data_IF_558747781390
#
_entry.id   IF_558747781390
#
_cell.length_a   1.000
_cell.length_b   1.000
_cell.length_c   1.000
_cell.angle_alpha   90.00
_cell.angle_beta   90.00
_cell.angle_gamma   90.00
#
_symmetry.space_group_name_H-M   'P 1'
#
loop_
_entity.id
_entity.type
_entity.pdbx_description
1 polymer ?
#
# COMPACT_ATOMS: atom_id res chain seq x y z
N UNK A 1 21.54 0.95 -2.60
CA UNK A 1 20.19 0.73 -3.29
C UNK A 1 19.49 1.19 -4.38
N UNK A 2 19.52 0.41 -5.32
CA UNK A 2 19.25 0.83 -7.04
C UNK A 2 17.77 0.33 -7.04
N UNK A 3 16.81 0.02 -5.81
CA UNK A 3 15.08 -0.78 -6.03
C UNK A 3 14.86 0.60 -5.71
N UNK A 4 14.64 1.10 -5.08
CA UNK A 4 13.53 1.86 -4.42
C UNK A 4 13.79 3.59 -4.80
N UNK A 5 12.79 4.53 -4.66
CA UNK A 5 12.35 5.59 -4.75
C UNK A 5 13.12 6.73 -3.86
N UNK A 6 13.81 7.31 -3.76
CA UNK A 6 14.57 8.26 -2.82
C UNK A 6 13.24 8.89 -1.82
N UNK A 7 12.17 8.83 -1.63
CA UNK A 7 10.87 9.13 -0.68
C UNK A 7 10.97 7.88 -0.18
N UNK A 8 10.76 6.78 -1.02
CA UNK A 8 10.63 5.40 -0.01
C UNK A 8 11.64 5.22 0.83
N UNK A 9 13.33 5.12 0.28
CA UNK A 9 14.41 4.48 1.18
C UNK A 9 15.17 5.64 2.45
N UNK A 10 14.38 6.92 1.73
CA UNK A 10 14.72 7.63 3.23
C UNK A 10 14.46 7.13 4.62
N UNK A 11 13.43 6.61 4.80
CA UNK A 11 12.69 6.47 6.42
C UNK A 11 13.72 5.11 6.67
N UNK A 12 13.52 3.96 5.98
CA UNK A 12 15.11 2.92 6.42
C UNK A 12 16.19 3.33 6.53
N UNK A 13 16.24 4.11 5.45
CA UNK A 13 18.27 4.53 5.57
C UNK A 13 18.50 4.99 6.92
N UNK A 14 17.61 6.43 7.39
CA UNK A 14 17.45 6.66 8.61
C UNK A 14 17.53 5.91 10.08
N UNK A 15 16.40 5.26 10.02
CA UNK A 15 16.40 4.59 11.16
C UNK A 15 16.98 2.94 11.52
N UNK A 16 17.65 2.61 10.03
CA UNK A 16 18.16 0.73 10.27
C UNK A 16 19.45 1.48 9.34
N UNK A 17 20.23 2.04 9.64
CA UNK A 17 21.22 2.94 8.69
C UNK A 17 22.00 3.47 8.78
N UNK A 18 21.80 4.37 10.25
CA UNK A 18 22.49 5.83 10.71
C UNK A 18 22.33 6.81 9.04
N UNK A 19 21.54 6.52 8.49
CA UNK A 19 21.26 7.19 7.29
C UNK A 19 22.84 7.48 6.43
N UNK A 20 23.32 5.75 6.25
CA UNK A 20 24.11 5.55 5.08
C UNK A 20 23.89 4.42 4.74
N UNK A 21 22.37 4.31 4.20
CA UNK A 21 22.09 3.82 3.02
C UNK A 21 22.16 5.06 1.92
N UNK A 22 23.08 5.00 0.90
CA UNK A 22 22.63 5.41 -0.14
C UNK A 22 22.03 4.85 -1.52
N UNK A 23 20.77 6.26 -2.44
CA UNK A 23 20.30 5.82 -3.43
C UNK A 23 21.40 5.80 -4.57
N UNK A 24 21.20 4.64 -5.44
CA UNK A 24 21.67 3.80 -6.41
C UNK A 24 21.01 4.20 -7.59
N UNK A 25 19.68 4.95 -7.83
CA UNK A 25 18.48 5.06 -8.61
C UNK A 25 18.22 6.74 -8.82
N UNK A 26 18.55 7.23 -9.63
CA UNK A 26 17.99 8.87 -9.48
C UNK A 26 16.34 9.01 -9.55
N UNK A 27 15.80 9.60 -8.96
CA UNK A 27 14.45 10.37 -8.77
C UNK A 27 13.80 10.10 -10.10
N UNK A 28 13.70 10.59 -11.36
CA UNK A 28 13.24 10.66 -12.58
C UNK A 28 13.31 8.83 -13.05
N UNK A 29 14.50 8.37 -12.65
CA UNK A 29 14.27 6.78 -12.87
C UNK A 29 13.12 6.14 -12.54
N UNK A 30 12.90 6.29 -11.58
CA UNK A 30 12.03 5.49 -10.23
C UNK A 30 10.17 6.26 -10.06
N UNK A 31 9.89 7.34 -11.18
CA UNK A 31 8.89 7.93 -11.37
C UNK A 31 7.57 7.31 -12.45
N UNK A 32 6.48 7.48 -11.98
CA UNK A 32 5.28 7.30 -12.57
C UNK A 32 4.60 8.62 -13.03
N UNK A 33 3.79 8.83 -13.81
CA UNK A 33 3.02 9.52 -14.17
C UNK A 33 2.05 10.18 -13.22
N UNK A 34 1.82 9.00 -12.37
CA UNK A 34 0.78 9.20 -11.19
C UNK A 34 1.16 9.64 -9.59
N UNK A 35 2.25 9.98 -9.51
CA UNK A 35 3.54 10.12 -8.58
C UNK A 35 3.14 11.69 -8.21
N UNK A 36 2.77 12.61 -9.61
CA UNK A 36 2.48 14.05 -9.46
C UNK A 36 0.72 14.46 -8.29
N UNK A 37 -0.04 13.24 -8.66
CA UNK A 37 -1.40 13.22 -7.90
C UNK A 37 -0.81 13.34 -6.51
N UNK A 38 -1.44 14.23 -5.79
CA UNK A 38 -1.56 14.61 -3.70
C UNK A 38 -1.64 13.24 -3.37
N UNK A 39 -2.26 11.97 -3.77
CA UNK A 39 -2.51 11.04 -2.49
C UNK A 39 -2.18 9.61 -3.67
N UNK A 40 -1.34 10.19 -4.53
CA UNK A 40 -0.51 8.69 -5.25
C UNK A 40 1.31 8.66 -5.35
N UNK A 41 1.54 9.90 -4.34
CA UNK A 41 2.98 10.30 -4.23
C UNK A 41 3.86 8.80 -4.16
N UNK A 42 5.46 8.87 -4.69
CA UNK A 42 6.01 7.66 -4.07
C UNK A 42 5.80 6.84 -2.92
N UNK A 43 5.42 7.63 -1.90
CA UNK A 43 5.52 7.40 -0.61
C UNK A 43 4.58 7.96 0.39
N UNK A 44 3.23 7.36 0.77
CA UNK A 44 2.47 7.94 1.17
C UNK A 44 1.99 7.20 2.51
N UNK A 45 1.47 8.31 3.37
CA UNK A 45 0.96 7.44 4.94
C UNK A 45 -0.70 7.74 4.75
N UNK A 46 -1.41 7.03 4.89
CA UNK A 46 -3.06 7.00 5.15
C UNK A 46 -3.68 7.01 6.64
N UNK A 47 -3.71 7.66 7.31
CA UNK A 47 -4.34 7.65 8.56
C UNK A 47 -6.23 7.59 8.70
N UNK A 48 -6.46 6.36 8.97
CA UNK A 48 -7.54 5.74 8.52
C UNK A 48 -8.53 5.60 9.80
N UNK A 49 -8.89 7.28 10.52
CA UNK A 49 -9.84 7.89 11.45
C UNK A 49 -10.61 6.74 11.97
N UNK A 50 -11.50 5.94 10.76
CA UNK A 50 -12.49 4.94 11.52
C UNK A 50 -11.55 3.97 11.46
N UNK A 51 -10.66 3.51 11.55
CA UNK A 51 -9.89 2.10 11.34
C UNK A 51 -9.67 1.44 12.93
N UNK A 52 -10.15 0.47 12.85
CA UNK A 52 -10.33 -0.27 14.42
C UNK A 52 -10.19 -2.19 14.38
N UNK A 53 -9.46 -2.39 14.77
CA UNK A 53 -9.18 -4.09 14.90
C UNK A 53 -10.28 -4.69 15.66
N UNK A 54 -10.81 -5.57 14.91
CA UNK A 54 -11.77 -6.73 15.31
C UNK A 54 -11.28 -8.12 15.27
N UNK A 55 -11.70 -8.75 16.48
CA UNK A 55 -11.34 -10.01 16.66
C UNK A 55 -12.12 -11.19 15.70
N UNK A 56 -11.83 -11.66 15.30
CA UNK A 56 -13.00 -12.69 14.84
C UNK A 56 -13.92 -13.47 15.89
N UNK A 57 -14.68 -14.11 15.40
CA UNK A 57 -16.25 -15.07 16.11
C UNK A 57 -15.69 -16.10 16.69
N UNK A 58 -14.69 -17.34 16.02
CA UNK A 58 -14.44 -18.55 16.26
C UNK A 58 -13.26 -18.23 16.86
N UNK A 59 -13.28 -19.50 17.67
CA UNK A 59 -12.28 -20.23 18.60
C UNK A 59 -10.78 -20.41 17.61
N UNK A 60 -10.34 -20.55 16.08
CA UNK A 60 -9.83 -20.45 15.39
C UNK A 60 -9.68 -18.84 14.75
N UNK A 61 -10.58 -18.06 15.18
CA UNK A 61 -10.54 -16.82 14.16
C UNK A 61 -10.38 -15.61 15.43
N UNK A 62 -9.32 -15.64 16.66
CA UNK A 62 -8.78 -14.82 17.17
C UNK A 62 -8.01 -14.01 16.79
N UNK A 63 -8.03 -13.64 15.55
CA UNK A 63 -7.35 -12.85 14.06
C UNK A 63 -7.91 -11.78 14.16
N UNK A 64 -6.63 -10.69 14.42
CA UNK A 64 -7.26 -9.18 14.34
C UNK A 64 -7.44 -8.99 13.19
N UNK A 65 -8.23 -8.49 12.34
CA UNK A 65 -8.81 -7.71 11.25
C UNK A 65 -9.20 -6.37 11.15
N UNK A 66 -8.72 -5.56 10.07
CA UNK A 66 -9.27 -4.41 10.11
C UNK A 66 -10.03 -3.99 8.78
N UNK A 67 -11.65 -4.13 8.82
CA UNK A 67 -11.97 -3.86 7.39
C UNK A 67 -12.22 -2.54 6.86
N UNK A 68 -11.87 -1.34 7.78
CA UNK A 68 -11.83 -0.09 7.11
C UNK A 68 -10.49 0.34 6.37
N UNK A 69 -9.42 -0.38 6.99
CA UNK A 69 -7.93 -0.60 6.06
C UNK A 69 -7.98 -1.33 4.75
N UNK A 70 -8.45 -2.61 4.72
CA UNK A 70 -9.07 -3.14 3.69
C UNK A 70 -9.82 -2.50 2.37
N UNK A 71 -11.10 -1.80 2.98
CA UNK A 71 -11.84 -0.64 2.21
C UNK A 71 -10.68 0.63 1.70
N UNK A 72 -10.09 0.89 2.74
CA UNK A 72 -8.99 2.43 2.01
C UNK A 72 -8.11 1.72 0.82
N UNK A 73 -7.75 0.78 1.50
CA UNK A 73 -6.66 -0.02 0.27
C UNK A 73 -7.22 -0.43 -0.92
N UNK A 74 -8.57 -0.50 -1.19
CA UNK A 74 -9.33 -0.85 -2.26
C UNK A 74 -9.44 -0.23 -3.30
N UNK A 75 -9.91 1.56 -2.49
CA UNK A 75 -10.47 2.76 -3.13
C UNK A 75 -8.85 2.74 -3.63
N UNK A 76 -7.85 3.17 -2.64
CA UNK A 76 -6.51 3.64 -3.56
C UNK A 76 -6.23 2.99 -4.76
N UNK A 77 -6.47 1.30 -4.96
CA UNK A 77 -6.62 0.78 -6.39
C UNK A 77 -7.70 0.83 -7.00
N UNK A 78 -8.75 1.56 -7.14
CA UNK A 78 -9.53 1.59 -7.69
C UNK A 78 -9.55 3.07 -8.48
N UNK A 79 -9.17 3.72 -7.17
CA UNK A 79 -8.93 4.84 -8.18
C UNK A 79 -7.39 5.19 -8.36
N UNK A 80 -6.63 4.64 -8.53
CA UNK A 80 -5.34 4.55 -9.56
C UNK A 80 -5.41 3.52 -11.06
N UNK A 81 -6.72 2.68 -11.03
CA UNK A 81 -7.12 1.98 -12.05
C UNK A 81 -7.99 2.82 -12.78
N UNK A 82 -8.77 3.50 -12.27
CA UNK A 82 -9.88 4.12 -12.72
C UNK A 82 -8.77 5.45 -13.85
N UNK A 83 -8.49 6.31 -12.67
CA UNK A 83 -7.80 7.59 -13.62
C UNK A 83 -6.19 7.36 -13.90
N UNK A 84 -5.97 6.60 -13.65
CA UNK A 84 -4.64 6.08 -14.78
C UNK A 84 -4.66 4.80 -15.54
N UNK A 85 -5.84 4.76 -16.55
CA UNK A 85 -5.71 3.07 -16.68
C UNK A 85 -4.43 2.75 -17.46
N UNK A 86 -3.50 3.76 -18.66
CA UNK A 86 -2.80 2.80 -19.65
C UNK A 86 -1.31 2.86 -18.14
N UNK A 87 -1.34 3.25 -17.06
CA UNK A 87 -0.44 2.96 -16.12
C UNK A 87 -0.25 1.79 -15.01
N UNK A 88 -1.36 1.75 -15.14
CA UNK A 88 -2.12 0.52 -14.24
C UNK A 88 -1.76 -0.73 -14.56
N UNK A 89 -0.84 -1.99 -13.79
CA UNK A 89 -1.00 -2.86 -13.86
C UNK A 89 -1.14 -4.01 -12.81
N UNK A 90 -1.99 -4.83 -12.53
CA UNK A 90 -1.98 -5.75 -11.48
C UNK A 90 -0.52 -6.47 -11.08
N UNK A 91 -0.27 -6.82 -11.67
CA UNK A 91 1.39 -7.40 -12.08
C UNK A 91 1.96 -6.58 -11.01
N UNK A 92 2.06 -4.97 -11.28
CA UNK A 92 2.73 -4.40 -10.52
C UNK A 92 2.64 -4.09 -9.29
N UNK A 93 1.35 -4.50 -8.60
CA UNK A 93 1.01 -4.10 -7.19
C UNK A 93 1.01 -4.97 -6.63
N UNK A 94 1.28 -5.14 -4.98
CA UNK A 94 1.50 -5.95 -4.32
C UNK A 94 0.80 -5.32 -3.01
N UNK A 95 -0.19 -5.80 -1.99
CA UNK A 95 -0.95 -5.78 -0.96
C UNK A 95 -0.12 -6.69 0.27
N UNK A 96 0.43 -6.09 0.38
CA UNK A 96 1.39 -6.71 1.96
C UNK A 96 0.17 -6.86 3.15
N UNK A 97 -0.11 -7.76 4.06
CA UNK A 97 -0.78 -7.33 5.16
C UNK A 97 -0.73 -8.89 5.97
N UNK A 98 -1.30 -8.71 7.50
CA UNK A 98 -0.94 -9.91 8.30
C UNK A 98 -2.10 -11.00 7.66
N UNK A 99 -1.60 -12.18 7.59
CA UNK A 99 -2.00 -13.90 6.86
C UNK A 99 -3.52 -13.39 6.60
N UNK A 100 -4.14 -13.15 7.69
CA UNK A 100 -5.96 -13.49 8.15
C UNK A 100 -7.01 -12.20 7.61
N UNK A 101 -5.59 -11.34 7.12
CA UNK A 101 -6.42 -9.93 7.11
C UNK A 101 -6.33 -10.10 5.38
N UNK A 102 -5.92 -11.19 4.50
CA UNK A 102 -6.03 -11.42 3.35
C UNK A 102 -7.10 -12.30 3.03
N UNK A 103 -8.31 -12.54 3.87
CA UNK A 103 -9.44 -13.24 3.55
C UNK A 103 -10.35 -12.11 3.87
N UNK A 104 -10.18 -11.48 4.23
CA UNK A 104 -11.13 -10.16 4.86
C UNK A 104 -11.10 -9.04 3.11
N UNK A 105 -9.27 -8.77 3.00
CA UNK A 105 -9.30 -8.23 1.47
C UNK A 105 -9.90 -8.91 0.35
N UNK A 106 -10.12 -9.99 0.72
CA UNK A 106 -10.27 -11.09 -0.33
C UNK A 106 -12.09 -10.92 -0.84
N UNK A 107 -12.38 -11.01 0.48
CA UNK A 107 -14.16 -10.79 0.58
C UNK A 107 -14.57 -9.07 0.32
N UNK A 108 -14.14 -8.16 0.93
CA UNK A 108 -14.24 -6.98 0.69
C UNK A 108 -13.92 -6.60 -1.39
N UNK A 109 -13.04 -7.28 -1.50
CA UNK A 109 -12.40 -7.02 -3.38
C UNK A 109 -13.34 -7.85 -4.27
N UNK A 110 -13.77 -8.77 -3.40
CA UNK A 110 -15.10 -9.91 -4.13
C UNK A 110 -16.51 -8.70 -4.18
N UNK A 111 -17.06 -8.19 -3.69
CA UNK A 111 -18.04 -6.71 -3.63
C UNK A 111 -17.09 -5.84 -3.90
N UNK A 112 -16.30 -5.47 -4.61
CA UNK A 112 -16.05 -4.13 -5.16
C UNK A 112 -15.22 -4.32 -6.90
N UNK A 113 -15.36 -5.33 -7.30
CA UNK A 113 -15.25 -5.42 -8.63
C UNK A 113 -13.55 -5.21 -8.92
N UNK A 114 -12.58 -5.67 -8.74
CA UNK A 114 -11.05 -5.55 -9.38
C UNK A 114 -11.45 -6.71 -10.55
#
# INVERSE_FOLDING_TARGET
>A
MYRMHPYISRFPSLHFYENKLLDGAQKAEKSDPFHDHRCLGPYMFFDIADGHEHAGTSAAAQLLSNQFEAGASLEILSFLKNKYPTDFSCRKIGIITYGYVVEEFLRVASFHCL
#
